data_IF_226838117292
#
_entry.id   IF_226838117292
#
_cell.length_a   1.000
_cell.length_b   1.000
_cell.length_c   1.000
_cell.angle_alpha   90.00
_cell.angle_beta   90.00
_cell.angle_gamma   90.00
#
_symmetry.space_group_name_H-M   'P 1'
#
loop_
_entity.id
_entity.type
_entity.pdbx_description
1 polymer ?
#
# COMPACT_ATOMS: atom_id res chain seq x y z
N UNK A 1 10.26 19.70 -0.55
CA UNK A 1 9.44 19.49 0.29
C UNK A 1 8.58 20.80 0.12
N UNK A 2 7.11 20.70 0.15
CA UNK A 2 5.93 22.30 0.67
C UNK A 2 5.84 21.84 2.14
N UNK A 3 6.50 22.96 2.83
CA UNK A 3 5.67 23.52 4.42
C UNK A 3 4.39 23.49 4.26
N UNK A 4 3.45 22.91 5.20
CA UNK A 4 2.27 23.39 5.66
C UNK A 4 1.65 23.30 6.93
N UNK A 5 1.20 23.86 7.48
CA UNK A 5 0.94 24.39 9.39
C UNK A 5 -1.08 24.12 9.17
N UNK A 6 -0.80 23.12 9.87
CA UNK A 6 -2.39 22.68 9.75
C UNK A 6 -2.36 22.22 11.20
N UNK A 7 -3.47 22.22 12.00
CA UNK A 7 -3.91 22.33 13.06
C UNK A 7 -4.68 20.30 13.45
N UNK A 8 -3.74 19.55 14.15
CA UNK A 8 -3.84 18.22 14.46
C UNK A 8 -4.42 18.14 16.34
N UNK A 9 -4.80 17.03 16.43
CA UNK A 9 -5.12 16.39 17.68
C UNK A 9 -3.61 16.01 18.21
N UNK A 10 -3.53 16.70 19.32
CA UNK A 10 -2.02 16.35 19.94
C UNK A 10 -2.01 15.09 20.42
N UNK A 11 -3.36 14.60 20.97
CA UNK A 11 -3.16 13.02 21.87
C UNK A 11 -3.39 12.08 20.77
N UNK A 12 -4.14 12.31 19.45
CA UNK A 12 -4.27 11.19 18.50
C UNK A 12 -2.71 11.25 17.99
N UNK A 13 -2.30 12.43 17.63
CA UNK A 13 -0.34 12.67 17.13
C UNK A 13 0.31 11.26 17.81
N UNK A 14 0.13 11.88 19.28
CA UNK A 14 0.68 11.19 20.64
C UNK A 14 0.47 9.75 19.79
N UNK A 15 -0.22 9.22 19.78
CA UNK A 15 -0.78 8.11 20.07
C UNK A 15 -0.38 6.93 18.53
N UNK A 16 -0.66 8.05 17.39
CA UNK A 16 0.00 7.32 16.49
C UNK A 16 1.28 7.48 16.54
N UNK A 17 2.12 8.22 17.20
CA UNK A 17 3.48 8.26 17.37
C UNK A 17 3.97 6.97 18.06
N UNK A 18 3.50 6.46 18.97
CA UNK A 18 3.98 5.13 19.65
C UNK A 18 3.66 3.90 18.81
N UNK A 19 2.22 4.35 18.00
CA UNK A 19 1.77 3.06 17.01
C UNK A 19 2.67 2.58 16.32
N UNK A 20 3.13 3.87 15.49
CA UNK A 20 3.61 3.72 14.54
C UNK A 20 5.62 3.57 14.88
N UNK A 21 6.46 3.51 15.97
CA UNK A 21 7.13 4.15 16.54
C UNK A 21 8.12 4.75 15.68
N UNK A 22 7.30 6.08 15.98
CA UNK A 22 7.92 7.30 15.39
C UNK A 22 8.34 8.30 15.56
N UNK A 23 9.02 9.54 15.82
CA UNK A 23 9.45 10.24 16.49
C UNK A 23 9.29 11.55 15.96
N UNK A 24 8.47 12.50 16.88
CA UNK A 24 8.00 14.02 16.19
C UNK A 24 6.97 13.97 14.87
N UNK A 25 6.30 15.01 15.13
CA UNK A 25 5.01 15.17 13.78
C UNK A 25 5.20 15.07 12.80
N UNK A 26 6.28 15.34 12.49
CA UNK A 26 6.82 15.00 10.76
C UNK A 26 6.30 13.88 10.48
N UNK A 27 7.12 13.16 10.69
CA UNK A 27 7.87 11.66 10.69
C UNK A 27 6.47 10.79 10.80
N UNK A 28 5.51 11.21 11.85
CA UNK A 28 4.16 10.51 12.45
C UNK A 28 3.51 10.67 10.92
N UNK A 29 3.61 12.22 11.02
CA UNK A 29 2.25 12.56 9.59
C UNK A 29 3.03 11.83 8.37
N UNK A 30 4.30 11.40 7.88
CA UNK A 30 3.99 10.63 6.95
C UNK A 30 4.41 8.81 7.18
N UNK A 31 4.91 8.69 7.71
CA UNK A 31 4.31 7.34 8.14
C UNK A 31 2.94 6.84 7.82
N UNK A 32 1.98 7.73 8.99
CA UNK A 32 0.51 7.76 8.65
C UNK A 32 -0.06 7.72 7.34
N UNK A 33 0.35 8.91 6.21
CA UNK A 33 0.03 9.21 5.20
C UNK A 33 0.46 7.72 4.63
N UNK A 34 1.80 7.38 4.19
CA UNK A 34 2.23 6.09 3.69
C UNK A 34 1.49 4.90 3.97
N UNK A 35 0.86 4.42 4.91
CA UNK A 35 0.11 3.56 5.71
C UNK A 35 -1.08 3.28 4.79
N UNK A 36 -1.84 4.55 4.98
CA UNK A 36 -2.73 4.85 4.69
C UNK A 36 -3.06 4.37 2.93
N UNK A 37 -2.15 5.30 2.22
CA UNK A 37 -2.34 5.01 1.00
C UNK A 37 -1.34 3.53 0.66
N UNK A 38 -1.13 2.44 0.87
CA UNK A 38 -0.41 0.98 1.15
C UNK A 38 -1.81 0.77 1.22
N UNK A 39 -2.66 0.91 2.76
CA UNK A 39 -3.75 -0.12 2.62
C UNK A 39 -4.54 -0.14 2.13
N UNK A 40 -4.93 1.24 1.21
CA UNK A 40 -6.07 1.22 -0.04
C UNK A 40 -5.53 0.89 -1.38
N UNK A 41 -4.23 1.12 -1.68
CA UNK A 41 -3.90 0.11 -2.57
C UNK A 41 -3.93 -1.71 -2.64
N UNK A 42 -3.94 -2.12 -1.27
CA UNK A 42 -3.76 -3.39 -0.74
C UNK A 42 -5.36 -3.39 -1.09
N UNK A 43 -6.19 -3.00 -0.54
CA UNK A 43 -7.47 -2.93 -0.69
C UNK A 43 -8.26 -3.38 -2.52
N UNK A 44 -7.59 -2.17 -3.31
CA UNK A 44 -7.89 -2.35 -4.01
C UNK A 44 -7.23 -3.47 -5.29
N UNK A 45 -6.00 -3.90 -4.71
CA UNK A 45 -5.63 -5.08 -5.58
C UNK A 45 -6.87 -6.53 -5.33
N UNK A 46 -6.97 -6.50 -3.77
CA UNK A 46 -7.91 -7.66 -3.16
C UNK A 46 -9.25 -7.43 -4.12
N UNK A 47 -9.65 -6.27 -4.68
CA UNK A 47 -11.20 -6.09 -4.74
C UNK A 47 -10.83 -6.56 -6.74
N UNK A 48 -9.69 -6.66 -7.14
CA UNK A 48 -9.12 -6.86 -8.36
C UNK A 48 -10.01 -8.33 -8.21
N UNK A 49 -10.75 -8.67 -9.11
CA UNK A 49 -11.24 -9.87 -9.79
C UNK A 49 -10.37 -9.87 -10.60
N UNK A 50 -9.52 -10.81 -11.00
CA UNK A 50 -8.53 -11.86 -11.86
C UNK A 50 -9.68 -12.66 -12.70
N UNK A 51 -10.44 -12.30 -13.64
CA UNK A 51 -10.99 -12.90 -14.29
C UNK A 51 -10.28 -14.01 -15.30
N UNK A 52 -9.98 -14.79 -14.62
CA UNK A 52 -8.72 -15.89 -14.97
C UNK A 52 -9.80 -17.23 -13.98
N UNK A 53 -10.07 -18.66 -14.87
CA UNK A 53 -10.78 -19.61 -14.28
C UNK A 53 -9.13 -19.83 -13.86
N UNK A 54 -9.32 -21.42 -13.26
CA UNK A 54 -8.19 -22.17 -13.32
C UNK A 54 -7.55 -22.77 -14.17
N UNK A 55 -8.21 -23.03 -15.35
CA UNK A 55 -8.02 -23.42 -16.90
C UNK A 55 -6.91 -22.23 -17.58
N UNK A 56 -7.04 -21.13 -17.58
CA UNK A 56 -6.34 -19.83 -17.87
C UNK A 56 -4.88 -20.03 -16.99
N UNK A 57 -5.01 -20.24 -15.92
CA UNK A 57 -4.14 -20.17 -14.72
C UNK A 57 -3.03 -21.36 -15.17
N UNK A 58 -3.61 -22.51 -15.87
CA UNK A 58 -3.00 -23.69 -16.44
C UNK A 58 -2.13 -23.22 -17.86
N UNK A 59 -2.56 -22.32 -18.48
CA UNK A 59 -2.25 -22.32 -19.78
C UNK A 59 -1.05 -21.04 -19.52
N UNK A 60 -0.87 -20.24 -18.70
CA UNK A 60 0.32 -19.18 -18.75
C UNK A 60 0.94 -19.86 -17.38
N UNK A 61 0.89 -21.14 -17.02
CA UNK A 61 2.07 -21.78 -16.67
C UNK A 61 2.85 -22.97 -17.78
N UNK A 62 1.93 -22.95 -18.98
CA UNK A 62 2.87 -23.55 -19.81
C UNK A 62 4.13 -22.82 -20.10
N UNK A 63 5.32 -23.90 -19.86
CA UNK A 63 6.57 -23.25 -20.91
C UNK A 63 6.26 -22.68 -22.00
N UNK A 64 6.95 -21.65 -21.93
CA UNK A 64 6.91 -20.84 -23.23
C UNK A 64 7.75 -21.61 -24.06
N UNK A 65 7.61 -22.38 -24.66
CA UNK A 65 8.33 -22.74 -26.15
C UNK A 65 8.79 -21.59 -26.53
N UNK A 66 9.85 -21.49 -26.72
CA UNK A 66 10.51 -20.86 -27.13
C UNK A 66 10.27 -20.71 -28.94
N UNK A 67 9.77 -19.71 -29.61
CA UNK A 67 9.64 -19.03 -31.05
C UNK A 67 11.20 -19.51 -30.85
N UNK A 68 11.40 -20.73 -31.55
CA UNK A 68 12.60 -20.88 -32.87
C UNK A 68 12.81 -21.37 -33.71
N UNK A 69 12.13 -20.70 -34.87
CA UNK A 69 12.80 -20.99 -35.97
C UNK A 69 12.78 -19.82 -36.95
#
# INVERSE_FOLDING_TARGET
MKHTSLYIDEDLLTEAARALGTKGPTSTVRAALENAVRRRRLESLASWEVGLAPDDLAQLRAPRLADGA
#
